data_IF_247603630422
#
_entry.id   IF_247603630422
#
_cell.length_a   1.000
_cell.length_b   1.000
_cell.length_c   1.000
_cell.angle_alpha   90.00
_cell.angle_beta   90.00
_cell.angle_gamma   90.00
#
_symmetry.space_group_name_H-M   'P 1'
#
loop_
_entity.id
_entity.type
_entity.pdbx_description
1 polymer ?
#
# COMPACT_ATOMS: atom_id res chain seq x y z
N UNK A 1 -14.55 -13.99 -11.26
CA UNK A 1 -14.56 -13.05 -10.39
C UNK A 1 -14.82 -14.01 -9.27
N UNK A 2 -14.24 -13.83 -7.94
CA UNK A 2 -14.35 -15.07 -6.75
C UNK A 2 -16.02 -14.93 -6.47
N UNK A 3 -16.68 -14.14 -5.77
CA UNK A 3 -17.90 -13.26 -5.40
C UNK A 3 -19.24 -14.15 -7.03
N UNK A 4 -18.94 -14.00 -8.17
CA UNK A 4 -19.67 -14.23 -8.98
C UNK A 4 -19.59 -16.42 -9.00
N UNK A 5 -18.04 -16.81 -9.02
CA UNK A 5 -18.12 -18.19 -9.11
C UNK A 5 -18.62 -18.76 -7.99
N UNK A 6 -18.55 -17.86 -6.88
CA UNK A 6 -19.79 -18.29 -5.03
C UNK A 6 -20.85 -18.09 -5.56
N UNK A 7 -21.68 -17.42 -6.39
CA UNK A 7 -22.90 -16.85 -6.70
C UNK A 7 -23.42 -18.23 -7.51
N UNK A 8 -22.98 -18.81 -8.68
CA UNK A 8 -23.15 -19.73 -9.41
C UNK A 8 -22.57 -20.61 -8.48
N UNK A 9 -22.06 -21.01 -7.92
CA UNK A 9 -22.06 -21.87 -6.57
C UNK A 9 -23.17 -22.69 -6.02
N UNK A 10 -23.92 -21.43 -5.62
CA UNK A 10 -24.80 -21.26 -4.11
C UNK A 10 -26.12 -21.42 -5.96
N UNK A 11 -26.68 -21.05 -6.60
CA UNK A 11 -27.28 -21.32 -7.59
C UNK A 11 -27.14 -22.79 -7.86
N UNK A 12 -26.18 -23.87 -7.97
CA UNK A 12 -26.21 -24.89 -8.02
C UNK A 12 -26.69 -26.20 -6.16
N UNK A 13 -26.73 -25.16 -5.76
CA UNK A 13 -27.07 -25.51 -4.13
C UNK A 13 -25.39 -26.45 -3.96
N UNK A 14 -24.29 -25.84 -4.45
CA UNK A 14 -23.03 -26.23 -4.34
C UNK A 14 -21.91 -25.42 -3.30
N UNK A 15 -20.96 -26.55 -2.57
CA UNK A 15 -19.51 -25.18 -1.61
C UNK A 15 -19.17 -24.83 -2.83
N UNK A 16 -18.72 -23.54 -2.52
CA UNK A 16 -17.30 -23.03 -3.24
C UNK A 16 -16.11 -23.89 -2.89
N UNK A 17 -15.41 -24.68 -3.69
CA UNK A 17 -14.18 -25.03 -3.16
C UNK A 17 -12.89 -23.84 -4.06
N UNK A 18 -11.74 -23.36 -3.21
CA UNK A 18 -11.04 -22.63 -3.58
C UNK A 18 -9.61 -23.06 -3.04
N UNK A 19 -8.86 -23.48 -3.82
CA UNK A 19 -7.40 -23.93 -3.67
C UNK A 19 -6.38 -22.66 -3.16
N UNK A 20 -5.50 -22.52 -2.69
CA UNK A 20 -4.31 -21.68 -1.53
C UNK A 20 -4.32 -20.98 -3.36
N UNK A 21 -3.52 -22.14 -4.40
CA UNK A 21 -3.05 -21.55 -5.63
C UNK A 21 -4.23 -20.63 -6.28
N UNK A 22 -5.69 -21.00 -6.44
CA UNK A 22 -6.37 -20.40 -7.13
C UNK A 22 -6.45 -19.01 -6.21
N UNK A 23 -6.52 -19.13 -4.91
CA UNK A 23 -6.41 -17.83 -4.02
C UNK A 23 -5.28 -16.60 -4.47
N UNK A 24 -4.56 -16.78 -4.62
CA UNK A 24 -2.90 -16.31 -4.41
C UNK A 24 -3.33 -15.56 -6.41
N UNK A 25 -3.94 -16.43 -7.32
CA UNK A 25 -4.11 -16.13 -8.60
C UNK A 25 -5.26 -15.12 -8.64
N UNK A 26 -6.01 -15.38 -7.76
CA UNK A 26 -7.34 -14.39 -7.75
C UNK A 26 -6.73 -12.75 -7.69
N UNK A 27 -6.15 -12.65 -6.31
CA UNK A 27 -5.80 -11.54 -5.40
C UNK A 27 -4.61 -11.04 -6.67
N UNK A 28 -3.90 -12.04 -7.45
CA UNK A 28 -2.78 -11.05 -8.73
C UNK A 28 -3.42 -10.62 -9.52
N UNK A 29 -4.81 -11.25 -10.42
CA UNK A 29 -5.84 -10.97 -11.14
C UNK A 29 -6.65 -9.64 -10.98
N UNK A 30 -7.03 -9.64 -9.50
CA UNK A 30 -7.40 -8.12 -8.79
C UNK A 30 -6.76 -7.01 -8.98
N UNK A 31 -5.59 -7.21 -8.79
CA UNK A 31 -4.34 -6.28 -8.12
C UNK A 31 -3.66 -5.94 -9.11
N UNK A 32 -3.50 -6.66 -10.48
CA UNK A 32 -3.62 -6.27 -11.90
C UNK A 32 -4.49 -5.42 -12.85
N UNK A 33 -5.27 -5.31 -12.56
CA UNK A 33 -6.21 -5.31 -12.99
C UNK A 33 -7.00 -3.01 -12.32
N UNK A 34 -5.87 -2.79 -11.01
CA UNK A 34 -6.12 -1.68 -10.08
C UNK A 34 -4.79 -0.82 -11.54
N UNK A 35 -6.05 0.22 -11.68
CA UNK A 35 -5.35 1.70 -12.01
C UNK A 35 -5.07 2.54 -10.84
N UNK A 36 -3.79 3.49 -11.20
CA UNK A 36 -3.43 4.54 -10.37
C UNK A 36 -4.92 5.56 -10.34
N UNK A 37 -5.38 5.66 -11.02
CA UNK A 37 -7.23 6.25 -11.06
C UNK A 37 -8.11 5.81 -10.08
N UNK A 38 -7.99 4.07 -9.72
CA UNK A 38 -8.69 3.57 -8.87
C UNK A 38 -7.97 2.92 -7.38
N UNK A 39 -6.66 3.54 -7.23
CA UNK A 39 -6.07 3.92 -6.14
C UNK A 39 -6.69 5.35 -5.59
N UNK A 40 -6.18 6.53 -6.31
CA UNK A 40 -6.14 7.99 -6.45
C UNK A 40 -7.93 8.15 -6.04
N UNK A 41 -8.99 7.25 -6.37
CA UNK A 41 -9.98 7.12 -5.98
C UNK A 41 -10.40 6.70 -4.86
N UNK A 42 -9.81 5.97 -4.41
CA UNK A 42 -9.97 4.98 -2.78
C UNK A 42 -9.54 6.23 -1.92
N UNK A 43 -8.03 7.12 -2.14
CA UNK A 43 -7.63 7.81 -0.84
C UNK A 43 -8.84 8.89 -0.97
N UNK A 44 -8.91 9.35 -1.94
CA UNK A 44 -10.28 10.81 -1.94
C UNK A 44 -11.57 10.22 -1.35
N UNK A 45 -12.36 9.02 -1.20
CA UNK A 45 -13.26 8.29 -0.53
C UNK A 45 -12.95 8.33 0.61
N UNK A 46 -11.41 8.04 1.37
CA UNK A 46 -11.24 8.01 2.78
C UNK A 46 -10.86 9.63 3.22
N UNK A 47 -11.16 10.37 2.64
CA UNK A 47 -11.30 12.02 2.85
C UNK A 47 -9.68 12.86 3.10
N UNK A 48 -8.84 11.77 1.78
CA UNK A 48 -7.85 12.17 1.58
C UNK A 48 -7.35 13.08 0.18
N UNK A 49 -8.17 14.83 0.24
CA UNK A 49 -7.93 15.24 -1.03
C UNK A 49 -6.33 15.99 -0.71
N UNK A 50 -5.75 15.72 -1.58
CA UNK A 50 -4.71 16.38 -2.12
C UNK A 50 -4.89 18.07 -2.16
N UNK A 51 -4.68 19.28 -1.52
CA UNK A 51 -5.24 20.34 -1.49
C UNK A 51 -4.53 21.03 -3.11
N UNK A 52 -4.98 20.72 -3.85
CA UNK A 52 -4.40 21.45 -5.55
C UNK A 52 -5.56 21.40 -6.07
N UNK A 53 -6.47 22.69 -6.75
CA UNK A 53 -7.38 22.93 -7.44
C UNK A 53 -7.40 21.99 -8.67
N UNK A 54 -8.15 21.05 -9.11
CA UNK A 54 -8.49 20.32 -9.84
C UNK A 54 -9.88 19.90 -9.87
N UNK A 55 -10.85 20.30 -9.27
CA UNK A 55 -12.35 20.38 -9.71
C UNK A 55 -11.79 20.48 -11.84
N UNK A 56 -11.86 19.51 -12.10
CA UNK A 56 -11.99 18.95 -13.48
C UNK A 56 -11.80 17.75 -13.94
N UNK A 57 -13.25 17.10 -13.34
CA UNK A 57 -13.73 16.17 -14.12
C UNK A 57 -13.36 15.22 -15.10
N UNK A 58 -13.42 14.06 -14.14
CA UNK A 58 -13.19 12.83 -15.02
C UNK A 58 -14.31 11.85 -14.62
N UNK A 59 -15.74 12.22 -14.42
CA UNK A 59 -16.44 10.99 -14.45
C UNK A 59 -16.27 10.48 -15.30
N UNK A 60 -15.07 9.28 -15.68
CA UNK A 60 -15.19 8.59 -16.58
C UNK A 60 -16.28 7.59 -15.53
N UNK A 61 -17.48 7.45 -15.95
CA UNK A 61 -17.97 6.13 -15.34
C UNK A 61 -16.46 4.78 -15.33
N UNK A 62 -15.98 4.46 -14.64
CA UNK A 62 -15.98 3.48 -14.29
C UNK A 62 -16.63 2.13 -14.13
N UNK A 63 -17.44 2.30 -15.41
CA UNK A 63 -18.90 0.58 -15.44
C UNK A 63 -17.88 -0.68 -15.50
N UNK A 64 -17.77 -1.03 -13.56
CA UNK A 64 -18.00 -1.91 -13.31
C UNK A 64 -18.69 -2.43 -13.78
N UNK A 65 -18.76 -3.75 -15.06
CA UNK A 65 -19.79 -4.19 -15.37
C UNK A 65 -20.79 -5.18 -14.77
N UNK A 66 -20.16 -4.70 -13.47
CA UNK A 66 -21.58 -5.13 -12.37
C UNK A 66 -20.66 -4.69 -11.13
N UNK A 67 -21.59 -3.66 -10.71
CA UNK A 67 -20.87 -3.16 -9.29
C UNK A 67 -20.96 -4.00 -8.16
N UNK A 68 -19.58 -4.31 -7.53
CA UNK A 68 -19.33 -5.23 -6.17
C UNK A 68 -20.93 -5.42 -5.23
N UNK A 69 -21.38 -3.88 -5.06
CA UNK A 69 -22.35 -3.97 -3.93
C UNK A 69 -23.77 -4.68 -4.51
N UNK A 70 -23.87 -4.74 -6.14
CA UNK A 70 -24.83 -5.33 -6.51
C UNK A 70 -24.71 -7.23 -6.61
N UNK A 71 -23.45 -7.85 -6.46
CA UNK A 71 -23.36 -8.85 -6.11
C UNK A 71 -23.45 -9.15 -4.81
N UNK A 72 -22.60 -8.34 -4.21
CA UNK A 72 -22.52 -8.74 -2.77
C UNK A 72 -24.39 -8.73 -1.87
N UNK A 73 -25.11 -8.12 -2.67
CA UNK A 73 -26.85 -8.00 -2.52
C UNK A 73 -26.75 -9.52 -2.51
N UNK A 74 -26.87 -9.70 -3.93
CA UNK A 74 -27.34 -11.44 -4.42
C UNK A 74 -26.73 -12.55 -3.82
N UNK A 75 -25.51 -12.11 -3.31
CA UNK A 75 -24.99 -13.61 -2.70
C UNK A 75 -25.45 -13.33 -1.46
N UNK A 76 -26.09 -12.20 -0.32
CA UNK A 76 -26.54 -12.28 0.87
C UNK A 76 -28.00 -12.94 0.83
N UNK A 77 -28.28 -12.16 -0.32
CA UNK A 77 -30.36 -13.03 -0.50
C UNK A 77 -30.21 -14.42 -0.25
N UNK A 78 -29.22 -15.04 -0.99
CA UNK A 78 -28.93 -16.58 -1.21
C UNK A 78 -28.63 -17.04 -0.01
N UNK A 79 -28.26 -16.20 1.18
CA UNK A 79 -28.29 -17.49 2.15
C UNK A 79 -26.48 -16.78 2.76
N UNK A 80 -25.56 -16.33 1.93
CA UNK A 80 -24.23 -15.87 2.17
C UNK A 80 -24.07 -14.87 2.63
N UNK A 81 -24.51 -14.72 4.02
CA UNK A 81 -24.16 -13.58 4.99
C UNK A 81 -23.39 -13.95 5.51
N UNK A 82 -22.08 -12.80 5.66
CA UNK A 82 -21.65 -12.35 6.48
C UNK A 82 -21.68 -12.31 8.08
N UNK A 83 -21.96 -13.69 8.90
CA UNK A 83 -22.53 -13.19 10.23
C UNK A 83 -21.92 -12.79 11.09
N UNK A 84 -20.41 -12.74 10.92
CA UNK A 84 -19.66 -12.11 12.25
C UNK A 84 -18.09 -11.68 11.62
N UNK A 85 -18.76 -9.98 11.76
CA UNK A 85 -17.73 -9.16 11.17
C UNK A 85 -16.75 -8.68 12.11
N UNK A 86 -16.70 -9.50 13.62
CA UNK A 86 -15.64 -9.77 14.47
C UNK A 86 -15.16 -10.91 14.29
N UNK A 87 -15.14 -12.08 13.75
CA UNK A 87 -14.67 -13.30 13.31
C UNK A 87 -13.45 -12.25 12.09
N UNK A 88 -14.56 -11.58 11.12
CA UNK A 88 -13.43 -11.25 9.90
C UNK A 88 -12.27 -10.00 10.72
N UNK A 89 -12.90 -9.35 11.89
CA UNK A 89 -11.75 -8.63 12.14
C UNK A 89 -10.80 -8.85 12.99
N UNK A 90 -10.99 -9.70 13.52
CA UNK A 90 -9.70 -11.00 14.62
C UNK A 90 -9.13 -11.69 13.59
N UNK A 91 -9.30 -12.06 12.51
CA UNK A 91 -8.45 -12.85 12.02
C UNK A 91 -7.22 -12.69 12.25
N UNK A 92 -6.65 -11.37 12.24
CA UNK A 92 -5.43 -10.90 12.31
C UNK A 92 -5.08 -11.49 13.55
N UNK A 93 -5.54 -11.49 14.86
CA UNK A 93 -4.93 -11.36 16.12
C UNK A 93 -4.04 -12.58 16.42
N UNK A 94 -4.75 -13.36 15.33
CA UNK A 94 -3.87 -14.67 15.46
C UNK A 94 -3.02 -15.54 15.00
N UNK A 95 -2.41 -14.35 13.85
CA UNK A 95 -1.46 -14.64 13.07
C UNK A 95 -0.37 -14.15 13.51
N UNK A 96 0.87 -15.61 13.58
CA UNK A 96 2.04 -15.16 14.52
C UNK A 96 2.70 -13.73 13.01
N UNK A 97 3.03 -12.96 13.71
CA UNK A 97 3.80 -11.85 13.17
C UNK A 97 5.14 -12.05 13.50
N UNK A 98 6.07 -11.48 13.01
CA UNK A 98 7.20 -11.27 13.24
C UNK A 98 7.68 -10.41 14.32
N UNK A 99 7.94 -10.76 15.05
CA UNK A 99 7.87 -10.24 16.88
C UNK A 99 7.52 -8.34 16.62
N UNK A 100 6.63 -7.92 17.88
CA UNK A 100 6.30 -6.91 17.73
C UNK A 100 7.37 -5.52 17.61
N UNK A 101 7.88 -4.60 17.13
CA UNK A 101 8.95 -3.71 17.12
C UNK A 101 8.36 -2.37 17.09
N UNK A 102 8.38 -1.78 18.24
CA UNK A 102 8.02 -0.99 18.57
C UNK A 102 8.63 0.13 17.84
N UNK A 103 7.82 1.54 17.24
CA UNK A 103 8.66 2.58 16.23
C UNK A 103 9.80 2.49 17.03
N UNK A 104 10.05 3.21 18.23
CA UNK A 104 11.56 3.39 18.42
C UNK A 104 12.78 2.61 18.12
N UNK A 105 12.32 1.30 18.60
CA UNK A 105 12.90 0.02 18.16
C UNK A 105 13.54 0.19 16.00
N UNK A 106 12.48 0.47 15.71
CA UNK A 106 12.62 0.87 14.14
C UNK A 106 13.69 1.92 14.06
N UNK A 107 13.16 3.52 14.55
CA UNK A 107 14.04 3.92 14.08
C UNK A 107 15.23 4.39 14.67
N UNK A 108 15.73 3.46 15.78
CA UNK A 108 17.13 3.50 16.28
C UNK A 108 17.98 2.41 15.47
N UNK A 109 17.43 1.25 14.66
CA UNK A 109 17.91 0.38 13.48
C UNK A 109 18.48 1.91 12.14
N UNK A 110 17.39 2.48 11.96
CA UNK A 110 18.37 3.53 10.95
C UNK A 110 19.15 4.48 11.40
N UNK A 111 19.36 5.32 12.16
CA UNK A 111 19.96 6.15 13.21
C UNK A 111 21.20 5.33 13.06
N UNK A 112 21.41 3.76 13.82
CA UNK A 112 22.47 3.34 13.62
C UNK A 112 22.75 3.02 12.31
N UNK A 113 22.62 2.68 11.51
CA UNK A 113 23.00 2.54 9.76
C UNK A 113 23.26 4.08 9.51
N UNK A 114 22.79 5.20 9.78
CA UNK A 114 23.44 6.48 8.97
C UNK A 114 24.41 7.21 10.30
N UNK A 115 24.40 6.54 11.20
CA UNK A 115 25.81 7.03 12.20
C UNK A 115 27.39 5.95 11.29
N UNK A 116 26.76 5.26 11.29
CA UNK A 116 28.51 3.99 9.93
C UNK A 116 28.90 4.78 8.86
N UNK A 117 27.57 5.13 8.47
CA UNK A 117 28.03 5.88 6.80
C UNK A 117 28.72 7.14 6.86
N UNK A 118 28.10 8.33 8.10
CA UNK A 118 29.05 9.43 8.14
C UNK A 118 29.95 9.35 8.93
N UNK A 119 30.26 8.56 9.87
CA UNK A 119 31.87 8.28 10.28
C UNK A 119 33.15 7.95 9.08
N UNK A 120 32.23 7.40 8.21
CA UNK A 120 33.34 7.21 6.84
C UNK A 120 33.62 8.20 6.10
N UNK A 121 33.05 9.00 5.73
CA UNK A 121 32.96 10.84 5.03
C UNK A 121 33.43 11.52 5.63
N UNK A 122 33.81 11.33 7.01
CA UNK A 122 34.31 12.68 8.30
C UNK A 122 36.05 12.25 8.27
N UNK A 123 36.45 10.77 8.15
CA UNK A 123 37.51 10.49 8.03
C UNK A 123 38.76 10.99 6.29
N UNK A 124 37.93 11.71 5.94
CA UNK A 124 38.53 11.75 4.04
C UNK A 124 39.02 13.20 3.95
N UNK A 125 38.76 14.23 4.91
CA UNK A 125 38.90 15.61 4.69
C UNK A 125 39.93 16.13 5.31
N UNK A 126 40.84 15.44 6.21
CA UNK A 126 41.86 15.90 7.00
C UNK A 126 43.48 15.43 5.71
N UNK A 127 43.57 16.76 4.91
CA UNK A 127 45.09 16.87 4.92
C UNK A 127 44.94 17.85 3.29
N UNK A 128 45.19 18.55 3.69
CA UNK A 128 45.34 19.96 2.30
C UNK A 128 45.84 20.71 3.13
N UNK A 129 47.25 20.41 3.10
CA UNK A 129 47.76 22.36 3.79
C UNK A 129 47.85 22.99 2.86
N UNK A 130 48.21 24.70 3.87
CA UNK A 130 47.98 25.56 3.04
C UNK A 130 49.53 25.86 2.25
N UNK A 131 49.81 26.53 0.70
CA UNK A 131 51.20 27.15 0.67
C UNK A 131 50.98 28.82 0.64
N UNK A 132 51.72 29.31 0.55
CA UNK A 132 51.49 31.16 1.20
C UNK A 132 51.90 31.71 0.26
N UNK A 133 51.30 33.41 0.08
CA UNK A 133 52.08 34.31 -0.51
C UNK A 133 52.20 34.81 -2.01
N UNK A 134 51.47 35.90 -2.00
CA UNK A 134 52.33 37.15 -2.46
C UNK A 134 51.42 38.24 -2.73
N UNK A 135 51.69 39.64 -2.04
CA UNK A 135 51.21 40.85 -2.07
C UNK A 135 51.68 41.28 -3.37
N UNK A 136 50.94 41.83 -4.26
CA UNK A 136 51.44 42.92 -4.39
C UNK A 136 50.64 44.36 -4.57
N UNK A 137 50.82 45.50 -3.97
CA UNK A 137 50.45 46.57 -3.96
C UNK A 137 51.09 47.67 -5.09
N UNK A 138 50.39 48.50 -5.70
CA UNK A 138 50.68 49.58 -6.56
C UNK A 138 49.50 50.51 -6.76
N UNK A 139 49.68 51.37 -6.12
CA UNK A 139 48.28 52.80 -6.34
C UNK A 139 50.11 54.00 -7.25
N UNK A 140 50.15 54.77 -7.96
CA UNK A 140 49.43 56.03 -7.18
C UNK A 140 47.75 56.47 -8.09
#
# INVERSE_FOLDING_TARGET
MLVKDLIKALDRNEKLEVSVLDAINNVHKSWSSVSSQNVANCFRYAGFIANAESEEILSEDIIDPEPLETLLQIANEKGCSVNDVNAFVNIDNDIAICSQATVKALTSEFLKKNKTVHVRIAMSRIWIKPHPTSQKQSKP
#
